data_IF_206152528902
#
_entry.id   IF_206152528902
#
_cell.length_a   1.000
_cell.length_b   1.000
_cell.length_c   1.000
_cell.angle_alpha   90.00
_cell.angle_beta   90.00
_cell.angle_gamma   90.00
#
_symmetry.space_group_name_H-M   'P 1'
#
loop_
_entity.id
_entity.type
_entity.pdbx_description
1 polymer ?
#
# COMPACT_ATOMS: atom_id res chain seq x y z
N UNK A 1 -15.39 15.77 7.34
CA UNK A 1 -17.08 14.68 7.98
C UNK A 1 -16.37 14.32 9.36
N UNK A 2 -17.21 15.06 10.49
CA UNK A 2 -16.75 14.44 12.09
C UNK A 2 -17.24 13.51 12.19
N UNK A 3 -16.75 11.67 11.37
CA UNK A 3 -17.13 10.76 11.50
C UNK A 3 -16.23 10.20 13.14
N UNK A 4 -17.01 9.64 13.97
CA UNK A 4 -16.90 9.27 15.29
C UNK A 4 -16.86 7.99 14.99
N UNK A 5 -16.23 7.18 15.40
CA UNK A 5 -16.56 5.42 15.63
C UNK A 5 -17.16 5.24 16.76
N UNK A 6 -18.66 5.09 17.17
CA UNK A 6 -19.30 5.03 18.48
C UNK A 6 -19.78 3.27 18.63
N UNK A 7 -18.78 2.38 19.06
CA UNK A 7 -19.71 1.25 19.09
C UNK A 7 -20.86 0.60 20.03
N UNK A 8 -21.66 0.25 19.33
CA UNK A 8 -23.04 -0.19 20.09
C UNK A 8 -22.45 -0.76 20.87
N UNK A 9 -22.80 -1.11 22.06
CA UNK A 9 -22.46 -2.20 23.41
C UNK A 9 -24.06 -2.69 23.19
N UNK A 10 -24.82 -3.21 22.41
CA UNK A 10 -26.37 -4.15 22.64
C UNK A 10 -26.27 -4.79 21.46
N UNK A 11 -26.74 -6.03 21.73
CA UNK A 11 -26.90 -7.02 20.65
C UNK A 11 -27.91 -6.91 19.66
N UNK A 12 -28.83 -6.17 19.68
CA UNK A 12 -30.18 -5.82 19.54
C UNK A 12 -29.90 -4.88 18.60
N UNK A 13 -29.07 -3.72 18.44
CA UNK A 13 -28.70 -3.12 17.28
C UNK A 13 -27.75 -4.10 16.45
N UNK A 14 -26.88 -4.68 16.41
CA UNK A 14 -25.69 -5.44 15.41
C UNK A 14 -26.92 -6.53 14.78
N UNK A 15 -27.74 -6.94 15.69
CA UNK A 15 -28.83 -8.41 15.23
C UNK A 15 -29.71 -8.08 14.20
N UNK A 16 -30.25 -6.69 14.42
CA UNK A 16 -31.15 -6.30 13.21
C UNK A 16 -30.95 -6.41 11.74
N UNK A 17 -28.94 -5.48 11.48
CA UNK A 17 -28.52 -5.28 10.85
C UNK A 17 -27.95 -6.50 10.20
N UNK A 18 -27.51 -7.76 10.76
CA UNK A 18 -26.90 -8.69 10.59
C UNK A 18 -28.46 -9.76 9.77
N UNK A 19 -29.38 -9.71 10.28
CA UNK A 19 -30.39 -10.36 9.35
C UNK A 19 -31.00 -9.95 8.30
N UNK A 20 -30.69 -8.04 8.05
CA UNK A 20 -30.85 -7.44 6.34
C UNK A 20 -29.94 -7.99 6.11
N UNK A 21 -28.38 -7.76 6.21
CA UNK A 21 -27.41 -8.05 5.65
C UNK A 21 -27.27 -9.40 5.11
N UNK A 22 -27.46 -10.40 5.43
CA UNK A 22 -27.51 -11.94 4.94
C UNK A 22 -28.29 -12.20 4.23
N UNK A 23 -29.88 -11.13 4.10
CA UNK A 23 -30.69 -11.19 2.82
C UNK A 23 -30.05 -10.79 1.90
N UNK A 24 -29.72 -9.18 2.20
CA UNK A 24 -29.20 -8.83 0.88
C UNK A 24 -28.30 -9.44 0.34
N UNK A 25 -26.72 -9.81 0.67
CA UNK A 25 -25.60 -10.32 0.37
C UNK A 25 -25.26 -11.86 -0.17
N UNK A 26 -26.95 -12.33 0.26
CA UNK A 26 -26.85 -14.11 -0.16
C UNK A 26 -27.85 -13.89 -1.54
N UNK A 27 -29.06 -13.20 -1.34
CA UNK A 27 -30.15 -13.39 -1.84
C UNK A 27 -29.91 -12.18 -2.97
N UNK A 28 -29.62 -11.19 -2.85
CA UNK A 28 -29.44 -10.13 -4.06
C UNK A 28 -28.03 -10.86 -4.70
N UNK A 29 -27.29 -11.49 -4.41
CA UNK A 29 -26.40 -11.98 -5.60
C UNK A 29 -27.14 -13.06 -6.41
N UNK A 30 -27.59 -13.88 -5.60
CA UNK A 30 -28.23 -15.15 -6.23
C UNK A 30 -30.00 -14.70 -7.36
N UNK A 31 -30.49 -13.10 -7.15
CA UNK A 31 -31.47 -12.79 -7.99
C UNK A 31 -30.72 -12.39 -9.05
N UNK A 32 -29.62 -11.47 -9.26
CA UNK A 32 -28.20 -10.98 -10.26
C UNK A 32 -28.45 -11.87 -11.04
N UNK A 33 -27.64 -13.53 -10.29
CA UNK A 33 -27.11 -13.97 -10.91
C UNK A 33 -28.18 -14.69 -12.27
N UNK A 34 -29.38 -15.04 -11.39
CA UNK A 34 -30.74 -15.50 -12.05
C UNK A 34 -31.03 -14.42 -13.78
N UNK A 35 -31.03 -13.18 -13.27
CA UNK A 35 -31.25 -11.92 -14.19
C UNK A 35 -29.78 -11.92 -15.31
N UNK A 36 -28.98 -12.72 -14.70
CA UNK A 36 -28.05 -12.62 -15.90
C UNK A 36 -26.66 -10.94 -16.05
N UNK A 37 -27.29 -10.43 -15.06
CA UNK A 37 -26.47 -9.04 -15.31
C UNK A 37 -24.93 -8.98 -14.72
N UNK A 38 -24.78 -8.78 -15.79
CA UNK A 38 -23.02 -9.01 -15.89
C UNK A 38 -22.54 -7.43 -16.27
N UNK A 39 -23.05 -6.75 -16.09
CA UNK A 39 -22.56 -5.45 -15.96
C UNK A 39 -23.20 -4.25 -14.65
N UNK A 40 -22.68 -3.31 -14.22
CA UNK A 40 -23.12 -2.42 -13.71
C UNK A 40 -24.66 -1.48 -13.58
N UNK A 41 -24.67 -1.44 -14.88
CA UNK A 41 -26.30 -0.20 -15.76
C UNK A 41 -26.73 -1.28 -15.22
N UNK A 42 -27.34 -2.86 -16.06
CA UNK A 42 -27.99 -3.65 -15.96
C UNK A 42 -28.61 -4.15 -14.65
N UNK A 43 -27.68 -3.95 -13.76
CA UNK A 43 -27.34 -4.77 -12.10
C UNK A 43 -28.62 -3.69 -11.61
N UNK A 44 -27.88 -1.95 -11.87
CA UNK A 44 -28.81 -0.62 -11.30
C UNK A 44 -30.27 -1.15 -11.66
N UNK A 45 -30.32 -0.93 -13.20
CA UNK A 45 -32.34 -1.46 -13.39
C UNK A 45 -32.75 -1.93 -12.67
N UNK A 46 -32.08 -3.25 -12.36
CA UNK A 46 -32.79 -4.36 -12.00
C UNK A 46 -33.01 -4.15 -10.77
N UNK A 47 -31.72 -3.42 -10.03
CA UNK A 47 -32.24 -2.73 -8.45
C UNK A 47 -33.52 -1.98 -8.51
N UNK A 48 -33.74 -1.37 -9.30
CA UNK A 48 -34.48 0.18 -9.27
C UNK A 48 -36.21 -0.52 -9.88
N UNK A 49 -35.96 -1.22 -10.57
CA UNK A 49 -37.29 -1.16 -11.16
C UNK A 49 -37.99 -2.57 -10.55
N UNK A 50 -36.77 -3.90 -10.30
CA UNK A 50 -38.01 -5.23 -9.92
C UNK A 50 -37.31 -5.59 -8.42
N UNK A 51 -36.16 -5.51 -7.78
CA UNK A 51 -35.94 -6.53 -6.47
C UNK A 51 -35.89 -5.00 -5.56
N UNK A 52 -35.60 -3.73 -5.74
CA UNK A 52 -36.10 -2.83 -4.49
C UNK A 52 -37.59 -3.10 -3.96
N UNK A 53 -38.80 -2.83 -5.10
CA UNK A 53 -40.36 -2.56 -5.31
C UNK A 53 -40.96 -4.13 -4.52
N UNK A 54 -40.20 -5.06 -5.00
CA UNK A 54 -39.89 -6.52 -4.51
C UNK A 54 -39.81 -6.67 -2.87
N UNK A 55 -38.60 -5.99 -2.90
CA UNK A 55 -38.56 -6.08 -1.26
C UNK A 55 -38.91 -5.13 -0.10
N UNK A 56 -39.55 -4.21 -0.73
CA UNK A 56 -39.99 -3.34 0.08
C UNK A 56 -41.23 -3.45 0.38
N UNK A 57 -41.93 -4.36 -0.75
CA UNK A 57 -43.46 -4.96 -0.71
C UNK A 57 -43.46 -6.02 0.50
N UNK A 58 -42.76 -6.25 1.06
CA UNK A 58 -42.21 -7.52 1.92
C UNK A 58 -42.12 -7.23 3.64
N UNK A 59 -41.00 -6.03 3.27
CA UNK A 59 -40.29 -5.53 4.36
C UNK A 59 -40.22 -4.18 5.05
N UNK A 60 -40.55 -3.54 3.87
CA UNK A 60 -40.81 -2.38 4.09
C UNK A 60 -42.09 -2.18 5.75
N UNK A 61 -42.01 -1.80 6.65
CA UNK A 61 -42.71 -0.80 7.67
C UNK A 61 -42.88 0.66 7.51
N UNK A 62 -44.16 0.63 8.02
CA UNK A 62 -44.15 2.49 7.86
C UNK A 62 -43.34 2.73 9.51
N UNK A 63 -42.65 3.92 9.26
CA UNK A 63 -42.65 5.09 10.64
C UNK A 63 -43.43 4.93 11.52
N UNK A 64 -42.40 4.27 13.50
CA UNK A 64 -43.49 4.81 14.21
C UNK A 64 -43.60 6.48 14.04
N UNK A 65 -43.02 6.85 14.00
CA UNK A 65 -42.93 9.01 13.25
C UNK A 65 -42.73 9.23 12.21
N UNK A 66 -43.68 9.52 11.65
CA UNK A 66 -43.57 10.31 10.36
C UNK A 66 -42.14 11.26 10.27
N UNK A 67 -41.95 12.24 10.87
CA UNK A 67 -40.91 13.34 10.86
C UNK A 67 -39.69 12.75 10.28
N UNK A 68 -39.02 13.22 9.21
CA UNK A 68 -38.09 13.29 8.55
C UNK A 68 -36.87 13.88 9.72
N UNK A 69 -35.83 12.99 10.21
CA UNK A 69 -34.73 13.55 10.92
C UNK A 69 -33.46 13.61 10.33
N UNK A 70 -33.36 13.13 9.32
CA UNK A 70 -32.46 13.10 7.74
C UNK A 70 -31.66 14.53 7.45
N UNK A 71 -30.47 14.22 7.61
CA UNK A 71 -29.81 15.49 7.00
C UNK A 71 -30.16 16.27 5.13
N UNK A 72 -30.88 17.14 5.03
CA UNK A 72 -30.40 17.52 4.11
C UNK A 72 -29.24 17.31 2.88
N UNK A 73 -29.97 16.58 1.54
CA UNK A 73 -28.78 15.75 0.81
C UNK A 73 -27.96 17.31 0.27
N UNK A 74 -26.28 16.78 0.79
CA UNK A 74 -25.48 18.16 0.32
C UNK A 74 -25.70 18.16 -1.35
N UNK A 75 -25.35 19.12 -2.17
CA UNK A 75 -25.11 20.25 -3.10
C UNK A 75 -24.19 19.30 -4.05
N UNK A 76 -24.46 19.07 -5.35
CA UNK A 76 -23.26 18.64 -6.27
C UNK A 76 -22.05 19.03 -6.15
N UNK A 77 -22.08 20.31 -5.76
CA UNK A 77 -20.45 20.77 -6.10
C UNK A 77 -19.65 20.34 -4.59
N UNK A 78 -21.00 19.90 -3.33
CA UNK A 78 -20.28 19.89 -2.13
C UNK A 78 -19.81 18.03 -2.08
N UNK A 79 -20.81 17.24 -2.85
CA UNK A 79 -20.43 15.55 -3.43
C UNK A 79 -18.99 15.73 -4.49
N UNK A 80 -18.63 16.47 -4.96
CA UNK A 80 -17.97 16.48 -5.89
C UNK A 80 -16.78 16.93 -4.95
N UNK A 81 -16.75 17.54 -3.69
CA UNK A 81 -15.81 17.78 -3.31
C UNK A 81 -15.53 16.28 -2.42
N UNK A 82 -16.58 15.82 -1.75
CA UNK A 82 -16.61 14.38 -0.80
C UNK A 82 -16.23 13.05 -2.10
N UNK A 83 -16.45 13.09 -2.97
CA UNK A 83 -16.71 12.07 -3.88
C UNK A 83 -15.02 12.48 -4.82
N UNK A 84 -14.23 12.71 -3.83
CA UNK A 84 -12.45 12.78 -5.05
C UNK A 84 -11.45 11.83 -4.67
N UNK A 85 -10.69 11.26 -5.50
CA UNK A 85 -9.72 10.30 -5.24
C UNK A 85 -8.31 11.97 -4.74
N UNK A 86 -7.67 11.69 -4.15
CA UNK A 86 -6.87 12.75 -3.42
C UNK A 86 -5.37 11.78 -3.24
N UNK A 87 -4.54 12.54 -4.54
CA UNK A 87 -2.91 11.55 -3.71
C UNK A 87 -1.98 12.59 -3.98
N UNK A 88 -1.15 12.27 -2.82
CA UNK A 88 0.17 13.42 -2.42
C UNK A 88 0.88 13.19 -3.32
N UNK A 89 1.45 14.17 -4.28
CA UNK A 89 2.99 14.49 -5.26
C UNK A 89 3.47 15.24 -4.47
N UNK A 90 5.10 15.63 -5.09
CA UNK A 90 5.98 16.37 -4.83
C UNK A 90 6.13 16.86 -6.38
N UNK A 91 6.19 18.57 -6.16
CA UNK A 91 6.66 19.13 -7.19
C UNK A 91 8.26 19.07 -7.99
N UNK A 92 8.65 18.73 -9.22
CA UNK A 92 9.75 18.76 -9.59
C UNK A 92 10.41 20.18 -9.39
N UNK A 93 11.43 20.31 -8.96
CA UNK A 93 12.21 21.89 -9.19
C UNK A 93 11.67 22.47 -10.86
N UNK A 94 11.39 21.75 -11.67
CA UNK A 94 10.83 22.20 -13.15
C UNK A 94 9.53 23.05 -12.57
N UNK A 95 9.03 22.83 -11.84
CA UNK A 95 7.04 23.30 -10.85
C UNK A 95 6.42 22.07 -12.09
N UNK A 96 7.18 20.92 -12.34
CA UNK A 96 6.22 20.07 -12.88
C UNK A 96 6.12 18.67 -11.27
N UNK A 97 4.15 18.60 -11.63
CA UNK A 97 3.85 17.61 -10.65
C UNK A 97 3.00 16.26 -11.98
N UNK A 98 3.87 15.13 -11.57
CA UNK A 98 3.38 13.84 -12.58
C UNK A 98 2.25 13.22 -11.80
N UNK A 99 1.06 12.68 -12.63
CA UNK A 99 0.36 11.82 -12.05
C UNK A 99 -0.59 11.48 -13.40
N UNK A 100 -0.72 9.86 -13.06
CA UNK A 100 -0.89 9.06 -13.57
C UNK A 100 -0.86 8.95 -14.99
N UNK A 101 0.57 8.98 -15.41
CA UNK A 101 1.49 9.18 -16.68
C UNK A 101 1.42 10.64 -17.23
N UNK A 102 0.30 11.54 -16.69
CA UNK A 102 0.92 12.93 -16.78
C UNK A 102 1.59 13.89 -16.37
N UNK A 103 1.62 14.99 -16.84
CA UNK A 103 2.78 16.01 -16.96
C UNK A 103 2.12 17.09 -16.78
N UNK A 104 1.99 17.80 -14.95
CA UNK A 104 0.97 19.07 -14.97
C UNK A 104 2.34 20.19 -14.63
N UNK A 105 2.66 21.05 -15.98
CA UNK A 105 3.55 22.47 -15.55
C UNK A 105 2.28 23.13 -14.27
N UNK A 106 3.07 23.55 -12.90
CA UNK A 106 2.03 24.57 -12.07
C UNK A 106 2.34 26.35 -12.96
N UNK A 107 1.70 26.88 -12.42
CA UNK A 107 1.56 28.48 -13.01
C UNK A 107 2.51 29.24 -11.50
N UNK A 108 2.98 29.59 -11.69
CA UNK A 108 3.78 30.15 -10.59
C UNK A 108 3.55 31.93 -10.92
N UNK A 109 1.71 31.88 -10.27
CA UNK A 109 1.40 33.32 -10.44
C UNK A 109 0.50 33.91 -9.03
N UNK A 110 1.23 34.97 -8.57
CA UNK A 110 0.49 34.76 -6.96
C UNK A 110 1.42 34.64 -5.96
N UNK A 111 0.73 35.65 -4.64
CA UNK A 111 1.05 35.40 -3.40
C UNK A 111 1.23 33.84 -2.85
N UNK A 112 0.57 32.87 -3.28
CA UNK A 112 0.39 31.78 -2.77
C UNK A 112 0.67 30.76 -4.14
N UNK A 113 1.91 30.77 -3.81
CA UNK A 113 2.79 29.37 -4.97
C UNK A 113 2.93 28.50 -4.26
N UNK A 114 3.14 27.23 -5.08
CA UNK A 114 3.53 25.87 -4.07
C UNK A 114 4.67 25.69 -4.19
N UNK A 115 6.01 26.02 -3.21
CA UNK A 115 7.08 26.11 -3.24
C UNK A 115 7.98 24.73 -4.70
N UNK A 116 9.08 24.80 -5.39
CA UNK A 116 9.88 23.35 -6.07
C UNK A 116 10.36 22.46 -4.61
N UNK A 117 9.72 21.16 -4.76
CA UNK A 117 10.16 20.34 -3.62
C UNK A 117 8.76 20.12 -2.68
N UNK A 118 7.88 21.02 -2.60
CA UNK A 118 6.91 21.47 -2.33
C UNK A 118 6.01 19.64 -2.37
N UNK A 119 5.06 19.80 -1.52
CA UNK A 119 3.52 18.94 -1.49
C UNK A 119 2.45 19.27 -1.75
N UNK A 120 1.93 18.57 -2.85
CA UNK A 120 0.74 19.13 -3.37
C UNK A 120 -1.07 17.49 -3.06
N UNK A 121 -1.21 18.03 -3.10
CA UNK A 121 -2.65 17.22 -3.27
C UNK A 121 -3.08 17.06 -4.86
N UNK A 122 -3.24 15.98 -5.54
CA UNK A 122 -3.88 16.54 -6.55
C UNK A 122 -5.55 15.43 -6.83
N UNK A 123 -5.90 16.17 -6.63
CA UNK A 123 -7.30 15.72 -6.66
C UNK A 123 -8.17 15.53 -8.06
N UNK A 124 -8.50 13.82 -8.09
CA UNK A 124 -9.56 13.61 -9.13
C UNK A 124 -11.33 13.03 -8.92
N UNK A 125 -11.51 13.84 -9.50
CA UNK A 125 -13.38 13.80 -9.32
C UNK A 125 -13.72 12.72 -10.06
N UNK A 126 -15.47 12.07 -9.67
CA UNK A 126 -15.71 11.24 -10.63
C UNK A 126 -16.00 11.16 -12.03
N UNK A 127 -15.76 12.01 -12.53
CA UNK A 127 -15.82 12.38 -14.07
C UNK A 127 -14.64 12.60 -14.81
N UNK A 128 -12.87 12.24 -13.95
CA UNK A 128 -11.90 12.68 -14.27
C UNK A 128 -11.49 14.15 -14.32
N UNK A 129 -12.40 14.62 -13.41
CA UNK A 129 -11.75 16.39 -13.20
C UNK A 129 -10.76 16.17 -12.32
N UNK A 130 -9.50 16.87 -12.95
CA UNK A 130 -8.36 17.29 -11.91
C UNK A 130 -8.30 18.81 -11.08
N UNK A 131 -7.68 18.72 -9.82
CA UNK A 131 -7.77 20.02 -9.45
C UNK A 131 -6.10 19.40 -8.68
N UNK A 132 -5.13 20.58 -8.65
CA UNK A 132 -4.10 20.25 -7.91
C UNK A 132 -4.03 21.48 -6.76
N UNK A 133 -4.20 21.41 -5.73
CA UNK A 133 -4.07 22.12 -4.35
C UNK A 133 -2.81 21.74 -3.83
N UNK A 134 -2.59 22.98 -2.96
CA UNK A 134 -1.59 23.19 -2.18
C UNK A 134 -2.49 24.07 -1.05
N UNK A 135 -1.98 23.29 0.23
CA UNK A 135 -2.57 23.64 2.08
C UNK A 135 -4.53 24.19 1.44
N UNK A 136 -4.86 23.61 0.79
CA UNK A 136 -6.08 23.75 0.81
C UNK A 136 -6.77 24.98 -0.19
N UNK A 137 -5.70 25.26 -1.39
CA UNK A 137 -6.25 25.90 -2.15
C UNK A 137 -6.00 25.45 -3.75
N UNK A 138 -6.64 25.82 -4.63
CA UNK A 138 -6.55 24.86 -5.98
C UNK A 138 -5.35 26.12 -6.89
N UNK A 139 -4.80 25.27 -7.25
CA UNK A 139 -3.34 25.91 -8.18
C UNK A 139 -3.74 25.70 -9.48
N UNK A 140 -3.45 27.03 -10.51
CA UNK A 140 -3.40 26.73 -11.87
C UNK A 140 -2.54 25.83 -12.61
N UNK A 141 -2.62 25.34 -13.55
CA UNK A 141 -2.38 24.59 -14.24
C UNK A 141 -2.33 24.02 -15.33
N UNK A 142 -1.23 23.56 -16.22
CA UNK A 142 -1.39 23.38 -17.82
C UNK A 142 -0.85 21.83 -18.01
N UNK A 143 -1.43 21.07 -18.64
CA UNK A 143 -0.84 20.01 -18.70
C UNK A 143 0.09 20.07 -20.22
N UNK A 144 1.15 19.61 -19.88
CA UNK A 144 2.33 19.20 -20.71
C UNK A 144 2.64 17.64 -21.56
N UNK A 145 3.04 17.59 -22.72
CA UNK A 145 3.59 16.61 -23.03
C UNK A 145 4.91 16.03 -22.41
N UNK A 146 4.77 15.00 -22.21
CA UNK A 146 5.91 14.61 -21.36
C UNK A 146 7.54 14.99 -21.92
N UNK A 147 8.22 15.14 -20.78
CA UNK A 147 9.37 16.07 -21.36
C UNK A 147 10.29 15.35 -22.15
N UNK A 148 10.77 15.77 -23.14
CA UNK A 148 11.57 14.84 -23.82
C UNK A 148 12.81 14.61 -23.18
N UNK A 149 12.86 13.22 -22.22
CA UNK A 149 13.95 13.04 -21.76
C UNK A 149 15.18 12.95 -22.54
N UNK A 150 16.06 14.04 -22.02
CA UNK A 150 17.35 14.57 -22.82
C UNK A 150 17.87 13.24 -23.34
N UNK A 151 18.06 12.57 -24.33
CA UNK A 151 18.96 11.90 -24.54
C UNK A 151 20.31 11.40 -24.33
N UNK A 152 20.18 10.93 -23.04
CA UNK A 152 21.34 10.53 -22.91
C UNK A 152 22.73 11.07 -23.43
N UNK A 153 23.39 11.44 -23.90
CA UNK A 153 24.70 12.37 -24.70
C UNK A 153 25.14 10.79 -24.73
N UNK A 154 25.09 10.41 -25.83
CA UNK A 154 25.74 8.89 -26.29
C UNK A 154 27.04 9.10 -25.43
N UNK A 155 27.25 8.23 -24.46
CA UNK A 155 28.10 8.27 -23.47
C UNK A 155 29.92 8.78 -24.05
N UNK A 156 30.39 9.73 -23.73
CA UNK A 156 31.65 10.10 -24.44
C UNK A 156 31.95 9.61 -24.33
N UNK A 157 32.77 8.96 -25.27
CA UNK A 157 33.69 7.16 -25.25
C UNK A 157 34.58 7.45 -24.03
N UNK A 158 34.18 6.45 -22.83
CA UNK A 158 34.42 6.76 -21.89
C UNK A 158 35.90 6.43 -21.92
N UNK A 159 36.95 7.57 -21.63
CA UNK A 159 38.42 7.30 -21.73
C UNK A 159 38.43 6.31 -20.56
N UNK A 160 39.19 5.35 -20.65
CA UNK A 160 38.82 4.43 -19.44
C UNK A 160 40.26 5.10 -18.64
N UNK A 161 39.67 6.09 -17.76
CA UNK A 161 40.42 6.33 -16.24
C UNK A 161 39.95 4.86 -15.92
N UNK A 162 41.24 4.05 -15.96
CA UNK A 162 41.22 3.02 -15.22
C UNK A 162 40.94 3.31 -13.50
N UNK A 163 39.55 3.43 -13.10
CA UNK A 163 38.78 3.81 -11.54
C UNK A 163 39.88 1.82 -11.14
N UNK A 164 41.15 2.30 -10.67
CA UNK A 164 41.87 0.69 -10.02
C UNK A 164 40.90 0.67 -8.99
N UNK A 165 40.16 -0.46 -9.41
CA UNK A 165 39.10 -1.60 -8.07
C UNK A 165 40.47 -1.97 -7.29
N UNK A 166 40.67 -0.87 -5.55
CA UNK A 166 40.96 -1.41 -5.07
C UNK A 166 39.88 -2.30 -4.59
N UNK A 167 39.88 -3.93 -5.01
CA UNK A 167 39.18 -4.72 -4.16
C UNK A 167 39.36 -5.06 -3.09
N UNK A 168 38.59 -4.38 -2.22
CA UNK A 168 38.73 -4.48 -0.65
C UNK A 168 39.31 -5.64 -0.23
N UNK A 169 39.93 -6.11 0.22
CA UNK A 169 40.63 -6.95 0.95
C UNK A 169 39.84 -7.51 1.91
N UNK A 170 39.19 -8.91 1.82
CA UNK A 170 38.91 -9.32 3.36
C UNK A 170 39.41 -9.09 4.25
N UNK A 171 38.83 -8.58 5.32
CA UNK A 171 40.00 -8.08 6.24
C UNK A 171 40.16 -9.85 7.39
N UNK A 172 41.71 -10.07 7.46
CA UNK A 172 42.14 -10.90 8.34
C UNK A 172 42.40 -10.56 9.55
N UNK A 173 41.70 -11.13 10.70
CA UNK A 173 42.60 -10.49 12.03
C UNK A 173 44.12 -10.57 11.99
N UNK A 174 44.86 -9.73 12.66
CA UNK A 174 46.38 -9.81 12.96
C UNK A 174 46.39 -11.25 13.76
N UNK A 175 47.60 -11.87 13.52
CA UNK A 175 47.88 -13.22 14.54
C UNK A 175 47.74 -12.88 16.09
N UNK A 176 47.81 -11.66 16.02
CA UNK A 176 47.86 -11.10 18.01
C UNK A 176 46.28 -10.88 18.52
N UNK A 177 45.23 -11.18 17.54
CA UNK A 177 43.38 -11.08 17.79
C UNK A 177 43.11 -12.01 18.91
N UNK A 178 42.76 -11.91 19.96
CA UNK A 178 42.65 -12.49 21.74
C UNK A 178 41.95 -13.85 21.43
N UNK A 179 40.92 -13.73 19.83
CA UNK A 179 40.39 -15.55 20.10
C UNK A 179 40.97 -16.32 19.08
N UNK A 180 42.49 -15.25 18.83
CA UNK A 180 43.50 -16.81 17.94
C UNK A 180 44.02 -17.62 19.08
N UNK A 181 44.65 -16.72 20.26
CA UNK A 181 44.74 -17.69 21.69
C UNK A 181 44.16 -18.11 22.21
N UNK A 182 42.72 -17.43 21.99
CA UNK A 182 41.72 -18.73 23.48
C UNK A 182 41.51 -19.94 22.28
N UNK A 183 41.27 -19.99 20.74
CA UNK A 183 41.34 -21.37 20.21
C UNK A 183 42.52 -22.22 20.11
N UNK A 184 43.80 -21.78 20.14
CA UNK A 184 44.91 -22.08 20.67
C UNK A 184 44.95 -22.96 21.52
N UNK A 185 44.96 -21.77 23.36
CA UNK A 185 44.28 -22.70 24.46
C UNK A 185 43.70 -23.50 24.64
N UNK A 186 42.78 -23.69 23.46
CA UNK A 186 41.36 -24.76 23.26
C UNK A 186 42.40 -26.02 22.87
N UNK A 187 43.13 -26.03 22.21
CA UNK A 187 43.64 -27.08 21.37
C UNK A 187 45.01 -28.04 22.04
N UNK A 188 45.53 -26.82 22.60
CA UNK A 188 46.73 -27.28 24.21
C UNK A 188 46.17 -28.32 25.09
N UNK A 189 44.97 -27.87 25.55
CA UNK A 189 43.96 -28.41 26.52
C UNK A 189 43.51 -29.65 25.87
N UNK A 190 43.12 -29.64 24.35
CA UNK A 190 42.86 -31.44 24.09
C UNK A 190 43.89 -31.95 23.76
N UNK A 191 44.90 -31.54 23.57
CA UNK A 191 46.40 -32.25 23.06
C UNK A 191 46.76 -32.91 24.45
N UNK A 192 46.89 -32.12 25.22
CA UNK A 192 47.11 -32.80 26.99
C UNK A 192 46.16 -33.47 27.20
N UNK A 193 44.78 -33.81 27.22
CA UNK A 193 44.12 -34.33 27.39
C UNK A 193 43.62 -35.69 26.77
N UNK A 194 44.54 -35.49 25.15
CA UNK A 194 44.80 -37.07 24.68
C UNK A 194 45.86 -38.56 25.10
N UNK A 195 46.95 -37.42 25.68
CA UNK A 195 48.21 -38.29 26.03
C UNK A 195 47.94 -39.27 28.11
N UNK A 196 47.07 -39.45 28.05
CA UNK A 196 46.69 -40.69 28.99
C UNK A 196 46.75 -42.15 28.74
N UNK A 197 47.91 -42.90 28.87
CA UNK A 197 48.17 -43.74 28.61
C UNK A 197 47.18 -45.26 28.80
N UNK A 198 47.08 -46.13 27.51
CA UNK A 198 45.67 -47.35 28.17
C UNK A 198 46.64 -48.48 28.77
N UNK A 199 45.45 -49.28 29.54
CA UNK A 199 45.56 -50.36 30.39
C UNK A 199 46.06 -51.17 29.76
N UNK A 200 46.39 -52.06 30.04
CA UNK A 200 47.39 -53.26 29.45
C UNK A 200 45.92 -54.76 29.74
N UNK A 201 45.39 -55.66 28.73
CA UNK A 201 44.82 -56.64 28.51
C UNK A 201 45.57 -57.92 28.22
N UNK A 202 45.48 -58.88 29.06
CA UNK A 202 46.20 -60.66 29.07
C UNK A 202 45.40 -61.11 28.11
N UNK A 203 45.38 -61.64 26.73
CA UNK A 203 44.92 -62.89 26.46
C UNK A 203 45.83 -63.63 25.42
N UNK A 204 45.63 -65.08 25.94
CA UNK A 204 46.50 -66.02 24.94
C UNK A 204 45.73 -66.80 24.03
N UNK A 205 46.56 -67.35 23.32
CA UNK A 205 46.10 -68.14 21.67
C UNK A 205 45.60 -69.38 21.63
N UNK A 206 44.19 -69.53 20.92
CA UNK A 206 43.57 -70.89 20.89
C UNK A 206 43.84 -71.91 19.31
N UNK A 207 44.16 -73.10 19.54
CA UNK A 207 44.50 -73.79 18.34
C UNK A 207 43.52 -74.71 17.94
N UNK A 208 43.54 -74.45 16.47
CA UNK A 208 42.81 -74.62 15.46
C UNK A 208 42.40 -76.50 15.04
N UNK A 209 41.85 -76.82 14.45
CA UNK A 209 41.19 -78.27 14.41
C UNK A 209 42.18 -78.94 13.29
#
# INVERSE_FOLDING_TARGET
>A
LDIEVIAASSPQAKGRVERIHGIHQDRLVKKLRRKQSSNHEHANVYLAREYLPEHNRRFARAAAQPEDFHRRAPRAAELDGIFRLESERTISDDWVVRYDNRWFQLEGQGRYYAPAQGKVLVCEGRHGSLAIEYRGRALRWQEISAPIRPAVPEAKPVVERATKWCAKRKWVPPANHPWREAARRVMEKRASKGAMAPRPLLALPSAAP
#
